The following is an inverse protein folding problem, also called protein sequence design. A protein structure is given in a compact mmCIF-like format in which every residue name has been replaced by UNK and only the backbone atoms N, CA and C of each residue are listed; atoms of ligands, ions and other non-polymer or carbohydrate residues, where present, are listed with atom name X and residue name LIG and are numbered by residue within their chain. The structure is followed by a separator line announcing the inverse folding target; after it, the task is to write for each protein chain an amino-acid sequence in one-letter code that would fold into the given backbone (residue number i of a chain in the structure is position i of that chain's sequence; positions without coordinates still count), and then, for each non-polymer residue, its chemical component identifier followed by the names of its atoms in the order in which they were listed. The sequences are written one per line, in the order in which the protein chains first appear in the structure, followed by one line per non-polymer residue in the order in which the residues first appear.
data_IF_429824339716
#
_entry.id   IF_429824339716
#
_cell.length_a   1.000
_cell.length_b   1.000
_cell.length_c   1.000
_cell.angle_alpha   90.00
_cell.angle_beta   90.00
_cell.angle_gamma   90.00
#
_symmetry.space_group_name_H-M   'P 1'
#
loop_
_entity.id
_entity.type
_entity.pdbx_description
1 polymer ?
#
# COMPACT_ATOMS: atom_id res chain seq x y z
N UNK A 1 33.32 -11.00 -5.41
CA UNK A 1 33.39 -9.45 -4.65
C UNK A 1 32.21 -9.26 -3.98
N UNK A 2 31.79 -9.28 -3.00
CA UNK A 2 31.01 -8.32 -1.91
C UNK A 2 30.83 -7.01 -1.98
N UNK A 3 29.86 -7.11 -2.94
CA UNK A 3 29.52 -5.63 -3.29
C UNK A 3 28.39 -5.44 -2.21
N UNK A 4 29.28 -3.56 -1.55
CA UNK A 4 28.41 -3.23 -0.57
C UNK A 4 26.41 -2.86 -1.16
N UNK A 5 25.86 -3.39 -0.27
CA UNK A 5 24.12 -3.06 -0.78
C UNK A 5 23.86 -1.92 -0.82
N UNK A 6 24.52 -1.23 -0.68
CA UNK A 6 24.02 0.50 -0.98
C UNK A 6 24.48 0.71 -2.50
N UNK A 7 25.11 0.14 -2.96
CA UNK A 7 25.94 0.33 -4.32
C UNK A 7 24.93 -0.44 -5.46
N UNK A 8 24.85 -1.88 -4.68
CA UNK A 8 24.08 -3.11 -5.34
C UNK A 8 22.66 -2.44 -5.75
N UNK A 9 21.66 -1.68 -5.01
CA UNK A 9 20.23 -1.23 -4.47
C UNK A 9 20.15 0.36 -5.88
N UNK A 10 21.86 0.72 -6.14
CA UNK A 10 21.98 2.17 -6.49
C UNK A 10 22.16 1.86 -7.92
N UNK A 11 22.58 0.59 -8.59
CA UNK A 11 22.93 -0.41 -9.54
C UNK A 11 21.22 -0.99 -10.10
N UNK A 12 20.52 -1.47 -8.86
CA UNK A 12 19.34 -2.10 -9.32
C UNK A 12 18.05 -1.23 -9.78
N UNK A 13 18.03 0.24 -9.10
CA UNK A 13 17.55 1.29 -9.99
C UNK A 13 18.01 2.14 -11.03
N UNK A 14 19.16 2.43 -10.67
CA UNK A 14 19.81 3.70 -11.74
C UNK A 14 20.38 2.35 -12.87
N UNK A 15 21.24 1.94 -12.60
CA UNK A 15 22.23 1.06 -14.07
C UNK A 15 21.29 0.99 -15.25
N UNK A 16 21.98 0.54 -16.30
CA UNK A 16 21.54 -0.22 -17.34
C UNK A 16 20.75 -1.41 -17.11
N UNK A 17 20.01 -1.53 -18.04
CA UNK A 17 19.12 -3.28 -18.10
C UNK A 17 19.42 -4.44 -17.59
N UNK A 18 20.73 -4.23 -17.86
CA UNK A 18 21.44 -5.35 -17.58
C UNK A 18 21.95 -5.64 -16.04
N UNK A 19 22.69 -4.30 -15.77
CA UNK A 19 23.06 -3.72 -14.32
C UNK A 19 21.85 -4.48 -13.47
N UNK A 20 20.83 -3.90 -14.06
CA UNK A 20 19.25 -3.88 -13.14
C UNK A 20 19.40 -5.32 -13.08
N UNK A 21 18.70 -5.88 -13.71
CA UNK A 21 18.33 -7.76 -14.05
C UNK A 21 19.60 -8.02 -12.86
N UNK A 22 20.74 -7.84 -12.86
CA UNK A 22 21.89 -8.62 -12.21
C UNK A 22 21.45 -8.01 -10.62
N UNK A 23 21.38 -7.26 -10.37
CA UNK A 23 21.56 -6.67 -9.01
C UNK A 23 20.06 -6.79 -8.11
N UNK A 24 19.23 -7.38 -8.71
CA UNK A 24 17.98 -6.85 -8.59
C UNK A 24 17.73 -8.50 -7.73
N UNK A 25 18.52 -9.65 -9.18
CA UNK A 25 19.05 -11.07 -8.66
C UNK A 25 19.32 -11.15 -7.66
N UNK A 26 20.45 -10.38 -7.41
CA UNK A 26 21.57 -10.66 -6.27
C UNK A 26 20.69 -10.56 -4.93
N UNK A 27 20.05 -8.75 -4.52
CA UNK A 27 19.80 -8.89 -3.93
C UNK A 27 18.68 -9.51 -3.28
N UNK A 28 18.31 -10.26 -3.67
CA UNK A 28 16.66 -11.38 -3.98
C UNK A 28 17.86 -12.33 -3.29
N UNK A 29 18.55 -13.12 -3.86
CA UNK A 29 19.53 -14.14 -2.89
C UNK A 29 19.83 -14.00 -1.98
N UNK A 30 20.45 -12.56 -1.34
CA UNK A 30 21.04 -12.13 -0.14
C UNK A 30 20.19 -11.94 0.91
N UNK A 31 18.98 -11.36 0.23
CA UNK A 31 17.58 -11.06 1.05
C UNK A 31 17.04 -12.81 1.49
N UNK A 32 16.80 -13.90 0.88
CA UNK A 32 16.68 -15.62 1.33
C UNK A 32 17.35 -15.50 1.89
N UNK A 33 19.24 -15.55 1.54
CA UNK A 33 20.19 -15.72 2.90
C UNK A 33 19.97 -14.94 4.30
N UNK A 34 19.47 -13.92 4.07
CA UNK A 34 19.48 -12.65 5.54
C UNK A 34 18.09 -13.24 6.22
N UNK A 35 17.27 -14.20 5.31
CA UNK A 35 15.57 -14.34 5.90
C UNK A 35 14.75 -13.15 5.60
N UNK A 36 14.82 -12.29 4.98
CA UNK A 36 14.14 -11.11 4.46
C UNK A 36 13.13 -12.13 3.53
N UNK A 37 11.88 -12.65 3.51
CA UNK A 37 11.40 -12.88 2.46
C UNK A 37 10.03 -12.52 2.15
N UNK A 38 9.75 -12.46 0.84
CA UNK A 38 8.77 -11.89 0.69
C UNK A 38 7.69 -13.25 0.76
N UNK A 39 6.48 -12.31 1.37
CA UNK A 39 5.55 -13.12 2.04
C UNK A 39 4.03 -12.29 2.41
N UNK A 40 3.28 -13.60 2.18
CA UNK A 40 1.40 -13.46 2.35
C UNK A 40 1.33 -13.34 4.11
N UNK A 41 0.41 -12.10 4.21
CA UNK A 41 0.10 -11.95 5.87
C UNK A 41 -1.36 -12.41 6.16
N UNK A 42 -1.80 -13.47 4.79
CA UNK A 42 -3.20 -14.32 4.87
C UNK A 42 -3.04 -15.24 6.38
N UNK A 43 -2.33 -15.86 6.51
CA UNK A 43 -2.80 -16.71 7.96
C UNK A 43 -2.36 -15.83 8.89
N UNK A 44 -2.01 -14.86 9.18
CA UNK A 44 -2.02 -13.88 10.46
C UNK A 44 -3.20 -13.19 10.54
N UNK A 45 -3.63 -12.48 9.31
CA UNK A 45 -5.07 -11.78 9.36
C UNK A 45 -6.86 -13.20 9.54
N UNK A 46 -6.47 -14.64 8.87
CA UNK A 46 -6.94 -15.70 9.27
C UNK A 46 -6.86 -15.95 10.26
N UNK A 47 -6.08 -16.14 11.04
CA UNK A 47 -5.80 -15.96 12.70
C UNK A 47 -6.79 -15.11 13.53
N UNK A 48 -6.77 -14.34 13.16
CA UNK A 48 -7.34 -12.69 13.54
C UNK A 48 -8.82 -13.31 13.24
N UNK A 49 -9.70 -13.34 12.19
CA UNK A 49 -11.16 -13.44 11.79
C UNK A 49 -11.32 -14.80 12.56
N UNK A 50 -10.69 -16.07 13.04
CA UNK A 50 -10.57 -17.03 13.88
C UNK A 50 -10.59 -17.12 15.36
N UNK A 51 -10.26 -15.57 15.62
CA UNK A 51 -10.12 -15.19 17.61
C UNK A 51 -9.02 -15.91 17.89
N UNK A 52 -7.71 -16.25 17.07
CA UNK A 52 -7.14 -16.82 17.83
C UNK A 52 -5.55 -15.61 17.57
N UNK A 53 -5.98 -14.65 17.27
CA UNK A 53 -5.40 -13.49 17.92
C UNK A 53 -6.03 -12.12 18.73
N UNK A 54 -5.43 -11.50 19.38
CA UNK A 54 -6.46 -10.19 20.25
C UNK A 54 -6.77 -9.11 19.20
N UNK A 55 -8.06 -8.56 19.20
CA UNK A 55 -8.50 -7.49 18.51
C UNK A 55 -7.40 -6.04 19.10
N UNK A 56 -6.70 -5.80 19.83
CA UNK A 56 -5.58 -4.59 20.53
C UNK A 56 -4.93 -3.89 19.64
N UNK A 57 -4.50 -4.45 18.09
CA UNK A 57 -3.46 -3.63 17.44
C UNK A 57 -3.92 -3.38 15.74
N UNK A 58 -3.38 -2.67 15.45
CA UNK A 58 -3.43 -2.69 13.81
C UNK A 58 -2.86 -2.03 12.75
N UNK A 59 -2.36 -3.14 11.57
CA UNK A 59 -1.56 -3.18 10.97
C UNK A 59 -0.82 -2.57 10.22
N UNK A 60 0.50 -1.30 10.55
CA UNK A 60 0.71 -0.10 9.64
C UNK A 60 0.60 -0.69 7.98
N UNK A 61 -0.05 -0.29 7.15
CA UNK A 61 0.53 -0.16 5.54
C UNK A 61 0.90 1.04 5.26
N UNK A 62 2.12 1.33 5.01
CA UNK A 62 3.36 1.91 4.22
C UNK A 62 3.37 2.38 3.44
N UNK A 63 2.79 3.25 2.83
CA UNK A 63 3.06 3.57 0.96
C UNK A 63 4.31 4.47 1.10
N UNK A 64 5.33 3.77 0.25
CA UNK A 64 6.66 4.64 -0.04
C UNK A 64 6.39 5.39 -1.10
N UNK A 65 6.63 6.70 -1.32
CA UNK A 65 6.07 6.97 -2.63
C UNK A 65 7.31 8.13 -3.19
N UNK A 66 8.13 8.08 -2.45
CA UNK A 66 9.54 9.08 -2.66
C UNK A 66 10.49 8.52 -1.45
N UNK A 67 11.89 8.80 -1.90
CA UNK A 67 13.13 8.47 -1.01
C UNK A 67 12.86 6.86 -0.69
N UNK A 68 12.35 5.73 -1.22
CA UNK A 68 11.90 4.69 -1.07
C UNK A 68 13.06 4.19 -0.05
N UNK A 69 13.90 3.86 -0.61
CA UNK A 69 15.19 3.45 0.54
C UNK A 69 15.65 3.86 1.73
N UNK A 70 16.16 5.27 1.48
CA UNK A 70 15.91 6.15 2.92
C UNK A 70 14.96 6.05 3.61
N UNK A 71 13.69 5.89 3.33
CA UNK A 71 12.59 5.61 4.00
C UNK A 71 12.18 3.99 4.94
N UNK A 72 12.23 3.48 4.22
CA UNK A 72 11.86 2.05 4.47
C UNK A 72 12.86 1.63 4.83
N UNK A 73 14.58 1.90 5.25
CA UNK A 73 15.21 2.12 5.94
C UNK A 73 15.64 2.46 7.07
N UNK A 74 14.36 3.37 7.34
CA UNK A 74 13.68 4.21 9.26
C UNK A 74 12.88 3.39 9.56
N UNK A 75 11.89 2.92 8.58
CA UNK A 75 11.16 1.92 9.09
C UNK A 75 11.69 0.46 9.72
N UNK A 76 12.73 0.20 9.18
CA UNK A 76 13.08 -1.55 9.08
C UNK A 76 14.44 -1.18 10.56
N UNK A 77 14.62 0.23 10.66
CA UNK A 77 15.94 0.55 11.72
C UNK A 77 14.92 0.50 12.91
N UNK A 78 13.57 1.47 12.83
CA UNK A 78 12.70 1.96 13.99
C UNK A 78 12.34 -0.06 14.43
N UNK A 79 12.03 -1.26 13.33
CA UNK A 79 11.35 -2.11 13.33
C UNK A 79 12.44 -3.00 14.16
N UNK A 80 13.27 -3.11 14.54
CA UNK A 80 14.39 -3.81 14.86
C UNK A 80 14.46 -3.47 16.31
N UNK A 81 14.72 -1.87 16.44
CA UNK A 81 14.73 -1.86 18.03
C UNK A 81 13.10 -1.63 18.63
N UNK A 82 12.02 -1.84 18.18
CA UNK A 82 10.84 -2.50 18.61
C UNK A 82 10.49 -3.57 18.37
N UNK A 83 10.78 -4.55 17.71
CA UNK A 83 10.57 -6.22 17.57
C UNK A 83 9.63 -6.15 17.01
N UNK A 84 9.22 -4.96 16.01
CA UNK A 84 7.83 -4.75 14.91
C UNK A 84 8.28 -6.13 14.00
N UNK A 85 6.71 -7.06 13.63
CA UNK A 85 6.97 -8.02 12.50
C UNK A 85 5.54 -7.96 11.67
N UNK A 86 4.87 -7.35 12.72
CA UNK A 86 3.75 -6.85 12.02
C UNK A 86 3.53 -5.36 11.38
N UNK A 87 4.22 -5.26 9.87
CA UNK A 87 3.91 -4.23 8.94
C UNK A 87 4.04 -4.66 7.36
N UNK A 88 3.13 -3.49 6.90
CA UNK A 88 2.98 -3.86 5.39
C UNK A 88 3.95 -2.57 4.91
N UNK A 89 4.53 -3.07 4.16
CA UNK A 89 4.97 -2.33 2.74
C UNK A 89 4.26 -1.96 1.77
N UNK A 90 3.23 -1.17 1.51
CA UNK A 90 2.70 -0.80 -0.22
C UNK A 90 3.05 0.08 -1.25
N UNK A 91 2.30 -0.15 -2.23
CA UNK A 91 2.43 0.87 -3.31
C UNK A 91 0.97 0.54 -4.56
N UNK A 92 0.54 1.47 -4.61
CA UNK A 92 -0.65 1.64 -5.20
C UNK A 92 -0.60 1.66 -6.52
N UNK A 93 -1.29 1.29 -7.84
CA UNK A 93 -1.28 1.24 -9.30
C UNK A 93 -1.07 2.14 -10.14
N UNK A 94 -1.32 3.21 -9.22
CA UNK A 94 -1.37 4.59 -9.41
C UNK A 94 -0.14 5.57 -9.27
N UNK A 95 0.68 4.89 -8.22
CA UNK A 95 1.77 5.54 -7.31
C UNK A 95 3.04 4.44 -8.15
N UNK A 96 2.88 3.93 -8.32
CA UNK A 96 3.71 2.86 -9.29
C UNK A 96 3.90 3.27 -10.55
N UNK A 97 3.05 4.40 -11.33
CA UNK A 97 3.15 5.30 -12.47
C UNK A 97 3.79 6.37 -12.31
N UNK A 98 3.42 7.28 -11.07
CA UNK A 98 3.87 8.14 -11.21
C UNK A 98 5.37 8.57 -10.38
N UNK A 99 5.52 7.34 -9.53
CA UNK A 99 6.67 7.27 -8.57
C UNK A 99 7.82 6.51 -9.90
N UNK A 100 7.35 6.27 -10.52
CA UNK A 100 8.00 5.14 -11.45
C UNK A 100 8.55 3.58 -10.84
N UNK A 101 7.94 3.72 -10.33
CA UNK A 101 8.50 2.73 -8.80
C UNK A 101 7.71 1.25 -9.44
N UNK A 102 8.35 0.63 -10.33
CA UNK A 102 7.46 -1.05 -10.89
C UNK A 102 7.86 -2.14 -9.76
N UNK A 103 6.87 -2.87 -9.51
CA UNK A 103 6.38 -4.02 -8.50
C UNK A 103 8.00 -4.58 -8.19
N UNK A 104 8.70 -4.91 -9.31
CA UNK A 104 10.17 -5.63 -8.68
C UNK A 104 11.61 -4.33 -8.39
N UNK A 105 11.20 -3.20 -8.92
CA UNK A 105 12.05 -2.02 -8.12
C UNK A 105 11.77 -2.24 -6.57
N UNK A 106 10.19 -1.97 -6.22
CA UNK A 106 9.54 -1.69 -4.91
C UNK A 106 10.19 -2.99 -4.23
N UNK A 107 10.03 -4.40 -4.46
CA UNK A 107 10.20 -5.23 -3.76
C UNK A 107 12.11 -5.25 -3.66
N UNK A 108 12.80 -5.21 -4.77
CA UNK A 108 14.44 -4.87 -4.52
C UNK A 108 14.59 -3.55 -3.21
N UNK A 109 14.01 -2.65 -3.64
CA UNK A 109 14.76 -1.57 -2.93
C UNK A 109 13.98 -2.03 -1.55
N UNK A 110 13.18 -2.56 -1.15
CA UNK A 110 12.73 -2.89 0.68
C UNK A 110 13.50 -4.18 0.66
N UNK A 111 13.76 -5.13 0.32
CA UNK A 111 15.02 -5.98 0.10
C UNK A 111 15.65 -5.61 0.47
N UNK A 112 16.66 -4.51 0.11
CA UNK A 112 18.40 -3.98 0.29
C UNK A 112 17.51 -3.26 1.33
N UNK A 113 16.83 -2.44 1.86
CA UNK A 113 16.74 -1.59 2.92
C UNK A 113 16.71 -2.80 4.11
N UNK A 114 15.70 -3.62 4.57
CA UNK A 114 15.90 -5.20 5.51
C UNK A 114 17.21 -5.53 5.51
N UNK A 115 17.88 -5.90 4.53
CA UNK A 115 19.44 -6.26 4.68
C UNK A 115 20.15 -5.33 5.26
N UNK A 116 20.23 -4.26 5.27
CA UNK A 116 21.02 -2.78 5.26
C UNK A 116 20.78 -2.65 6.86
N UNK A 117 19.59 -2.75 7.48
CA UNK A 117 19.37 -2.22 8.70
C UNK A 117 19.52 -3.33 9.57
N UNK A 118 19.92 -4.83 9.01
CA UNK A 118 19.60 -6.39 9.79
C UNK A 118 18.50 -6.64 10.14
N UNK A 119 16.96 -6.05 9.70
CA UNK A 119 15.87 -6.70 9.89
C UNK A 119 15.79 -8.16 9.15
N UNK A 120 15.10 -9.36 9.97
CA UNK A 120 14.73 -10.16 9.37
C UNK A 120 13.18 -10.87 9.72
N UNK A 121 12.51 -11.65 8.38
CA UNK A 121 11.25 -11.73 8.96
C UNK A 121 10.64 -12.19 7.30
N UNK A 122 9.03 -12.02 7.62
CA UNK A 122 8.73 -12.57 6.23
C UNK A 122 8.10 -10.62 5.92
N UNK A 123 8.43 -10.68 4.94
CA UNK A 123 8.70 -9.63 4.44
C UNK A 123 7.21 -9.58 3.78
N UNK A 124 6.05 -8.24 3.88
CA UNK A 124 4.69 -8.36 3.41
C UNK A 124 5.05 -7.24 2.68
N UNK A 125 4.47 -7.21 1.30
CA UNK A 125 4.70 -6.41 0.14
C UNK A 125 3.19 -6.05 -0.17
N UNK A 126 2.54 -5.27 -0.56
CA UNK A 126 1.27 -4.91 -0.87
C UNK A 126 0.78 -4.12 -2.16
N UNK A 127 0.21 -4.62 -2.98
CA UNK A 127 -0.50 -3.52 -4.32
C UNK A 127 -1.65 -3.20 -3.52
N UNK A 128 -1.65 -2.32 -3.39
CA UNK A 128 -2.90 -1.39 -2.96
C UNK A 128 -3.63 -0.67 -3.76
N UNK A 129 -4.72 -0.90 -3.95
CA UNK A 129 -5.48 0.42 -4.49
C UNK A 129 -5.44 -0.78 -6.55
N UNK A 130 -6.20 -2.19 -6.24
CA UNK A 130 -5.58 -2.22 -7.66
C UNK A 130 -6.89 -2.03 -8.51
N UNK A 131 -7.11 -1.13 -8.74
CA UNK A 131 -8.45 -0.16 -8.74
C UNK A 131 -8.42 0.21 -10.53
N UNK A 132 -9.93 -0.42 -10.36
CA UNK A 132 -10.93 -0.51 -11.78
C UNK A 132 -10.81 1.49 -12.62
N UNK A 133 -11.07 2.00 -13.39
CA UNK A 133 -11.61 2.87 -14.18
C UNK A 133 -13.31 2.49 -14.78
N UNK A 134 -14.17 2.99 -14.32
CA UNK A 134 -15.31 3.34 -14.35
C UNK A 134 -15.43 3.73 -16.20
N UNK A 135 -15.88 3.33 -16.81
CA UNK A 135 -16.88 3.89 -17.81
C UNK A 135 -18.27 4.87 -17.90
N UNK A 136 -18.90 3.78 -17.00
CA UNK A 136 -20.56 3.92 -16.70
C UNK A 136 -20.99 3.52 -15.17
N UNK A 137 -21.61 3.65 -14.60
CA UNK A 137 -21.71 3.27 -13.22
C UNK A 137 -22.24 1.67 -13.29
N UNK A 138 -21.01 0.63 -12.56
CA UNK A 138 -21.20 -0.52 -12.86
C UNK A 138 -20.50 -1.29 -14.10
N UNK A 139 -19.99 -0.38 -14.86
CA UNK A 139 -19.10 -1.22 -16.50
C UNK A 139 -17.79 -0.33 -16.04
N UNK A 140 -16.92 -1.53 -16.14
CA UNK A 140 -15.11 -1.12 -16.28
C UNK A 140 -14.89 -0.27 -17.69
N UNK A 141 -13.77 0.22 -18.05
CA UNK A 141 -13.40 0.70 -19.20
C UNK A 141 -13.05 -0.54 -19.88
N UNK A 142 -13.60 -0.65 -20.84
CA UNK A 142 -12.68 -1.73 -22.17
C UNK A 142 -11.39 -1.48 -22.26
N UNK A 143 -11.04 -3.36 -21.42
CA UNK A 143 -9.80 -3.30 -21.32
C UNK A 143 -8.84 -3.44 -20.13
N UNK A 144 -9.99 -2.58 -19.09
CA UNK A 144 -9.20 -1.97 -17.81
C UNK A 144 -8.98 -3.32 -16.63
N UNK A 145 -10.05 -4.94 -16.70
CA UNK A 145 -9.89 -5.70 -16.16
C UNK A 145 -8.72 -6.07 -16.49
N UNK A 146 -8.38 -6.70 -18.04
CA UNK A 146 -7.05 -7.08 -18.57
C UNK A 146 -6.01 -6.50 -18.14
N UNK A 147 -6.01 -4.84 -17.89
CA UNK A 147 -5.08 -4.46 -17.63
C UNK A 147 -4.93 -4.90 -16.62
N UNK A 148 -5.29 -4.46 -15.28
CA UNK A 148 -5.35 -5.07 -13.81
C UNK A 148 -4.40 -6.30 -13.63
N UNK A 149 -4.98 -7.61 -14.42
CA UNK A 149 -5.12 -8.82 -14.60
C UNK A 149 -3.39 -8.91 -14.80
N UNK A 150 -2.95 -8.15 -15.89
CA UNK A 150 -1.35 -7.75 -15.66
C UNK A 150 -0.58 -7.24 -15.17
N UNK A 151 -0.86 -6.18 -14.23
CA UNK A 151 -0.69 -6.03 -13.02
C UNK A 151 -0.07 -6.48 -12.22
N UNK A 152 -1.48 -7.52 -11.79
CA UNK A 152 -1.32 -8.75 -11.18
C UNK A 152 -0.27 -9.45 -11.23
N UNK A 153 -0.39 -10.33 -12.44
CA UNK A 153 0.72 -10.86 -13.17
C UNK A 153 2.13 -10.57 -12.45
N UNK A 154 2.60 -9.58 -12.85
CA UNK A 154 3.68 -8.62 -12.71
C UNK A 154 3.93 -8.36 -11.10
N UNK A 155 2.97 -8.21 -10.10
CA UNK A 155 3.26 -7.89 -9.01
C UNK A 155 3.37 -9.05 -7.80
N UNK A 156 2.99 -10.48 -8.71
CA UNK A 156 2.92 -11.31 -8.47
C UNK A 156 4.61 -12.41 -8.20
N UNK A 157 4.75 -11.84 -9.82
CA UNK A 157 6.26 -11.92 -10.12
C UNK A 157 7.41 -11.80 -9.21
N UNK A 158 6.90 -10.38 -8.79
CA UNK A 158 7.90 -9.66 -7.71
C UNK A 158 8.01 -9.87 -6.63
N UNK A 159 6.75 -10.25 -5.77
CA UNK A 159 6.68 -10.60 -4.64
C UNK A 159 6.02 -9.98 -3.98
N UNK A 160 4.81 -9.22 -4.57
CA UNK A 160 3.72 -8.65 -4.25
C UNK A 160 2.39 -10.04 -3.67
N UNK A 161 2.64 -10.23 -2.00
CA UNK A 161 2.01 -11.64 -1.71
C UNK A 161 0.49 -11.25 -1.06
N UNK A 162 0.48 -9.76 -1.05
CA UNK A 162 -0.72 -9.46 -0.35
C UNK A 162 -1.28 -8.34 -1.53
N UNK A 163 -3.19 -8.46 -2.03
CA UNK A 163 -3.18 -7.61 -3.07
C UNK A 163 -4.58 -7.39 -2.72
N UNK A 164 -4.68 -5.60 -2.94
CA UNK A 164 -6.09 -4.93 -2.63
C UNK A 164 -6.92 -4.65 -3.53
N UNK A 165 -8.12 -5.56 -3.77
CA UNK A 165 -8.83 -5.36 -4.72
C UNK A 165 -9.85 -4.51 -5.14
N UNK A 166 -9.88 -3.46 -5.43
CA UNK A 166 -10.52 -2.02 -5.74
C UNK A 166 -11.71 -2.10 -6.94
N UNK A 167 -12.69 -2.86 -6.73
CA UNK A 167 -13.74 -2.46 -7.37
C UNK A 167 -14.80 -1.59 -7.20
N UNK A 168 -14.62 -0.88 -6.20
CA UNK A 168 -15.52 0.01 -5.72
C UNK A 168 -15.94 1.44 -6.39
N UNK A 169 -15.14 1.87 -7.43
CA UNK A 169 -15.51 2.60 -8.68
C UNK A 169 -16.26 1.71 -9.49
N UNK A 170 -16.84 0.72 -9.85
CA UNK A 170 -17.74 0.33 -10.29
C UNK A 170 -19.05 0.05 -9.88
N UNK A 171 -19.32 0.51 -8.67
CA UNK A 171 -20.37 0.82 -7.40
C UNK A 171 -21.38 1.05 -8.78
N UNK A 172 -22.87 0.95 -8.49
CA UNK A 172 -24.05 0.86 -9.11
C UNK A 172 -24.47 1.90 -8.54
N UNK A 173 -24.40 2.97 -8.27
CA UNK A 173 -25.03 4.14 -6.99
C UNK A 173 -26.27 4.49 -7.89
N UNK A 174 -26.53 4.22 -8.96
CA UNK A 174 -27.76 4.52 -9.67
C UNK A 174 -29.32 3.34 -9.95
N UNK A 175 -28.93 1.96 -8.36
CA UNK A 175 -29.67 1.33 -8.11
C UNK A 175 -30.01 1.49 -7.26
N UNK A 176 -31.60 0.56 -6.81
CA UNK A 176 -32.34 1.30 -5.52
C UNK A 176 -31.86 0.63 -4.26
N UNK A 177 -31.17 -0.63 -4.22
CA UNK A 177 -30.70 -1.33 -2.76
C UNK A 177 -29.22 -1.46 -2.73
N UNK A 178 -28.59 -1.10 -1.90
CA UNK A 178 -26.67 -1.22 -1.22
C UNK A 178 -26.79 -2.69 -1.95
N UNK A 179 -27.88 -3.95 -2.22
CA UNK A 179 -27.32 -5.29 -2.76
C UNK A 179 -27.25 -5.42 -4.18
N UNK A 180 -27.85 -4.80 -5.02
CA UNK A 180 -27.73 -3.96 -6.88
C UNK A 180 -26.50 -3.41 -6.82
N UNK A 181 -26.90 -2.30 -5.75
CA UNK A 181 -25.27 -1.54 -6.11
C UNK A 181 -24.25 -1.91 -6.22
N UNK A 182 -23.77 -3.14 -5.11
CA UNK A 182 -22.68 -4.18 -5.35
C UNK A 182 -22.17 -5.12 -6.18
N UNK A 183 -23.62 -5.25 -7.22
CA UNK A 183 -23.43 -6.21 -8.23
C UNK A 183 -22.12 -5.80 -8.68
N UNK A 184 -21.33 -5.15 -9.26
CA UNK A 184 -20.87 -4.96 -10.26
C UNK A 184 -19.16 -5.10 -9.42
N UNK A 185 -19.03 -4.30 -8.13
CA UNK A 185 -17.87 -4.54 -7.63
C UNK A 185 -17.61 -6.13 -6.77
N UNK A 186 -18.36 -6.72 -6.32
CA UNK A 186 -18.12 -8.26 -6.08
C UNK A 186 -17.69 -8.93 -7.78
N UNK A 187 -18.67 -8.83 -8.56
CA UNK A 187 -18.44 -9.51 -9.74
C UNK A 187 -17.30 -9.24 -10.23
N UNK A 188 -16.59 -8.28 -10.35
CA UNK A 188 -15.39 -7.93 -10.85
C UNK A 188 -14.09 -8.38 -9.80
N UNK A 189 -14.51 -8.03 -8.69
CA UNK A 189 -13.19 -8.34 -7.78
C UNK A 189 -13.28 -9.80 -7.35
N UNK A 190 -14.57 -10.85 -7.87
CA UNK A 190 -14.28 -12.53 -7.64
C UNK A 190 -13.71 -12.62 -8.97
N UNK A 191 -14.09 -12.21 -10.13
CA UNK A 191 -13.59 -12.51 -11.22
C UNK A 191 -11.77 -12.26 -10.97
N UNK A 192 -10.83 -11.55 -10.37
CA UNK A 192 -9.68 -11.34 -10.37
C UNK A 192 -9.25 -11.97 -8.96
N UNK A 193 -10.03 -12.38 -7.97
CA UNK A 193 -9.73 -13.24 -7.28
C UNK A 193 -9.66 -14.66 -8.01
N UNK A 194 -10.50 -15.06 -8.44
CA UNK A 194 -10.39 -16.58 -9.12
C UNK A 194 -8.79 -16.33 -10.09
N UNK A 195 -8.70 -15.53 -11.04
CA UNK A 195 -7.09 -14.93 -11.54
C UNK A 195 -6.03 -15.26 -10.81
N UNK A 196 -6.30 -14.70 -9.41
CA UNK A 196 -5.05 -14.36 -8.52
C UNK A 196 -4.57 -15.82 -7.56
N UNK A 197 -5.69 -16.55 -7.58
CA UNK A 197 -5.68 -18.19 -7.20
C UNK A 197 -4.81 -19.14 -7.83
N UNK A 198 -5.54 -18.76 -9.14
CA UNK A 198 -4.74 -19.38 -10.43
C UNK A 198 -3.09 -18.95 -10.74
N UNK A 199 -2.97 -17.74 -10.31
CA UNK A 199 -1.39 -17.70 -10.23
C UNK A 199 -0.85 -18.02 -8.88
N UNK A 200 -1.03 -17.56 -8.05
CA UNK A 200 -0.47 -17.76 -6.79
C UNK A 200 1.04 -18.51 -6.78
N UNK A 201 1.69 -19.09 -5.86
CA UNK A 201 2.99 -19.87 -5.57
C UNK A 201 1.78 -20.83 -5.01
N UNK A 202 2.76 -21.74 -5.15
CA UNK A 202 2.69 -23.23 -4.46
C UNK A 202 2.91 -22.50 -3.17
N UNK A 203 2.03 -23.51 -1.96
CA UNK A 203 2.30 -23.61 -0.40
C UNK A 203 1.83 -22.29 0.13
N UNK A 204 1.73 -20.91 -0.57
CA UNK A 204 1.41 -19.88 -0.73
C UNK A 204 0.11 -19.19 -0.82
N UNK A 205 -0.68 -18.92 0.38
CA UNK A 205 -2.10 -17.74 -0.34
C UNK A 205 -1.60 -16.29 0.17
N UNK A 206 -2.08 -15.70 -1.24
CA UNK A 206 -1.98 -14.76 -1.40
C UNK A 206 -2.94 -13.68 -0.86
N UNK A 207 -2.97 -12.76 0.22
CA UNK A 207 -3.44 -12.18 0.98
C UNK A 207 -4.79 -11.45 -0.07
N UNK A 208 -6.07 -11.41 -0.03
CA UNK A 208 -6.57 -10.66 -0.74
C UNK A 208 -7.46 -9.82 0.10
N UNK A 209 -7.61 -8.48 0.02
CA UNK A 209 -8.31 -6.87 0.25
C UNK A 209 -9.36 -6.97 -0.63
N UNK A 210 -10.76 -6.74 -0.36
CA UNK A 210 -12.05 -6.58 -1.05
C UNK A 210 -11.79 -4.85 -0.68
N UNK A 211 -12.86 -3.68 -1.20
CA UNK A 211 -12.95 -2.68 -0.89
C UNK A 211 -14.38 -2.02 -1.41
N UNK A 212 -14.76 -1.20 -0.33
CA UNK A 212 -16.19 -0.75 -0.60
C UNK A 212 -16.70 0.90 -0.05
N UNK A 213 -17.59 1.55 -0.74
CA UNK A 213 -17.46 2.84 -0.57
C UNK A 213 -16.35 3.97 -1.26
N UNK A 214 -15.76 4.04 -1.85
CA UNK A 214 -15.21 4.65 -2.97
C UNK A 214 -16.11 6.12 -3.49
N UNK A 215 -17.16 5.31 -4.08
CA UNK A 215 -18.23 6.29 -4.51
C UNK A 215 -19.12 6.99 -3.71
N UNK A 216 -19.34 8.26 -3.94
CA UNK A 216 -20.53 9.06 -3.17
C UNK A 216 -20.22 10.00 -2.11
N UNK A 217 -19.11 9.85 -1.13
CA UNK A 217 -18.27 10.83 -0.49
C UNK A 217 -19.02 10.03 0.75
N UNK A 218 -20.19 9.10 1.08
CA UNK A 218 -20.87 8.25 1.76
C UNK A 218 -20.01 7.52 2.68
N UNK A 219 -20.33 7.12 3.97
CA UNK A 219 -19.48 6.09 4.70
C UNK A 219 -19.98 5.00 4.31
N UNK A 220 -19.06 3.89 4.67
CA UNK A 220 -20.02 2.69 4.59
C UNK A 220 -20.44 2.11 5.28
N UNK A 221 -21.81 1.39 5.15
CA UNK A 221 -22.69 0.88 6.08
C UNK A 221 -22.97 -1.12 6.04
N UNK A 222 -23.18 -1.63 7.21
CA UNK A 222 -23.52 -3.01 7.48
C UNK A 222 -24.10 -3.12 5.85
N UNK A 223 -25.09 -3.01 5.53
CA UNK A 223 -25.97 -3.56 4.39
C UNK A 223 -24.77 -3.70 3.13
N UNK A 224 -23.77 -2.50 2.81
CA UNK A 224 -23.10 -2.72 1.51
C UNK A 224 -22.07 -3.67 1.70
N UNK A 225 -21.47 -4.22 3.03
CA UNK A 225 -20.08 -5.11 3.51
C UNK A 225 -21.16 -6.26 3.20
N UNK A 226 -22.76 -6.81 3.91
CA UNK A 226 -23.39 -8.13 3.64
C UNK A 226 -23.51 -7.71 2.17
N UNK A 227 -23.64 -7.26 1.82
CA UNK A 227 -24.03 -7.62 0.08
C UNK A 227 -22.87 -7.78 -0.94
N UNK A 228 -21.76 -7.23 -0.74
CA UNK A 228 -20.12 -7.32 -0.96
C UNK A 228 -19.81 -8.98 -0.47
N UNK A 229 -20.32 -9.22 0.45
CA UNK A 229 -19.63 -10.28 1.34
C UNK A 229 -20.57 -11.77 0.94
N UNK A 230 -21.31 -11.45 0.86
CA UNK A 230 -23.07 -12.35 0.46
C UNK A 230 -22.77 -12.92 -1.12
N UNK A 231 -22.35 -11.68 -1.94
CA UNK A 231 -21.98 -11.88 -3.47
C UNK A 231 -21.32 -12.33 -3.80
N UNK A 232 -19.81 -12.12 -2.92
CA UNK A 232 -18.55 -12.27 -3.41
C UNK A 232 -17.97 -13.85 -3.11
N UNK A 233 -18.68 -14.54 -1.76
CA UNK A 233 -18.66 -15.59 -1.38
C UNK A 233 -19.31 -17.02 -2.04
N UNK A 234 -20.96 -16.48 -2.17
CA UNK A 234 -21.59 -17.56 -3.55
C UNK A 234 -21.25 -17.76 -4.32
N UNK A 235 -20.19 -17.13 -5.32
CA UNK A 235 -19.86 -16.90 -6.56
C UNK A 235 -18.33 -17.59 -6.11
N UNK A 236 -17.66 -18.04 -5.03
CA UNK A 236 -16.49 -18.62 -4.89
C UNK A 236 -16.62 -19.96 -5.17
N UNK A 237 -15.91 -20.74 -5.64
CA UNK A 237 -16.13 -22.30 -6.18
C UNK A 237 -15.67 -22.87 -4.47
N UNK A 238 -16.01 -24.08 -4.13
CA UNK A 238 -16.23 -24.50 -2.73
C UNK A 238 -15.03 -24.86 -2.63
N UNK A 239 -14.51 -24.56 -1.34
CA UNK A 239 -12.81 -24.74 -0.94
C UNK A 239 -11.89 -23.75 -1.44
N UNK A 240 -12.50 -23.03 -1.90
CA UNK A 240 -11.49 -21.70 -1.99
C UNK A 240 -11.48 -20.68 -1.85
N UNK A 241 -10.28 -20.07 -0.73
CA UNK A 241 -9.89 -18.89 0.24
C UNK A 241 -10.18 -18.21 -0.73
N UNK A 242 -11.34 -17.12 0.30
CA UNK A 242 -11.71 -15.68 -0.20
C UNK A 242 -11.09 -14.68 0.50
N UNK A 243 -11.57 -13.25 0.73
CA UNK A 243 -11.34 -12.41 1.31
C UNK A 243 -10.37 -12.86 2.78
N UNK A 244 -9.60 -11.97 2.98
CA UNK A 244 -8.88 -11.75 4.19
C UNK A 244 -9.28 -10.57 5.00
N UNK A 245 -9.51 -9.53 4.35
CA UNK A 245 -9.89 -7.47 5.05
C UNK A 245 -10.92 -6.85 3.83
N UNK A 246 -11.22 -5.89 4.34
CA UNK A 246 -12.10 -5.28 3.74
C UNK A 246 -11.82 -3.91 3.58
N UNK A 247 -11.56 -2.89 2.83
CA UNK A 247 -10.93 -1.27 3.23
C UNK A 247 -12.30 -0.61 2.83
N UNK A 248 -12.87 -0.07 4.15
CA UNK A 248 -14.08 0.59 4.43
C UNK A 248 -13.96 2.25 3.91
N UNK A 249 -15.10 3.11 3.60
CA UNK A 249 -14.94 4.44 3.41
C UNK A 249 -15.73 5.09 5.13
N UNK A 250 -14.97 5.67 6.14
CA UNK A 250 -15.31 6.67 7.44
C UNK A 250 -15.66 8.21 7.11
N UNK A 251 -15.27 8.19 6.08
CA UNK A 251 -15.14 9.95 6.26
C UNK A 251 -14.01 10.50 5.96
N UNK A 252 -13.07 9.89 5.66
CA UNK A 252 -11.56 10.32 5.42
C UNK A 252 -11.31 10.57 4.00
N UNK A 253 -9.95 11.06 3.29
CA UNK A 253 -10.41 11.52 2.03
C UNK A 253 -8.66 11.46 2.07
N UNK A 254 -8.22 10.43 1.08
CA UNK A 254 -6.34 10.42 0.61
C UNK A 254 -5.79 12.00 1.00
N UNK A 255 -4.90 11.92 1.04
CA UNK A 255 -4.77 12.85 1.27
C UNK A 255 -4.78 14.56 2.27
N UNK A 256 -5.87 14.40 2.93
CA UNK A 256 -6.74 15.31 3.69
C UNK A 256 -7.64 16.45 2.58
N UNK A 257 -7.87 16.92 3.88
CA UNK A 257 -8.54 18.43 2.89
C UNK A 257 -8.05 19.54 3.09
N UNK A 258 -7.47 20.02 1.93
CA UNK A 258 -6.38 21.23 2.60
C UNK A 258 -7.60 22.49 2.17
N UNK A 259 -7.65 23.55 3.08
CA UNK A 259 -8.07 24.76 3.24
C UNK A 259 -7.62 25.69 2.21
N UNK A 260 -8.27 27.01 2.17
CA UNK A 260 -7.49 28.11 1.31
C UNK A 260 -6.61 28.48 2.09
N UNK A 261 -6.52 28.36 4.09
CA UNK A 261 -5.49 28.93 4.42
C UNK A 261 -4.13 28.02 4.40
N UNK A 262 -3.99 27.26 4.09
CA UNK A 262 -3.18 26.03 3.92
C UNK A 262 -3.12 25.41 4.79
N UNK A 263 -4.05 24.95 5.73
CA UNK A 263 -4.59 23.78 6.93
C UNK A 263 -5.58 22.55 6.54
N UNK A 264 -4.75 21.73 7.02
CA UNK A 264 -5.32 20.40 6.91
C UNK A 264 -7.12 20.74 7.57
N UNK A 265 -8.36 20.64 6.93
CA UNK A 265 -9.45 20.35 7.62
C UNK A 265 -9.54 19.13 9.02
N UNK A 266 -10.42 19.90 9.58
CA UNK A 266 -10.41 18.62 11.10
C UNK A 266 -11.43 17.35 9.96
N UNK A 267 -11.03 16.26 10.16
CA UNK A 267 -11.80 15.43 9.97
C UNK A 267 -12.37 14.36 11.23
N UNK A 268 -14.05 14.24 11.26
CA UNK A 268 -14.65 13.28 11.96
C UNK A 268 -14.50 11.90 11.28
N UNK A 269 -13.57 11.21 11.87
CA UNK A 269 -13.72 9.62 11.34
C UNK A 269 -14.36 8.64 12.29
N UNK A 270 -15.31 8.18 11.76
CA UNK A 270 -16.08 7.15 12.24
C UNK A 270 -15.38 5.40 12.45
N UNK A 271 -15.21 5.79 13.81
CA UNK A 271 -14.26 4.59 14.74
C UNK A 271 -15.21 3.88 14.73
N UNK A 272 -16.58 4.13 14.98
CA UNK A 272 -18.04 2.95 14.60
C UNK A 272 -17.73 2.18 13.80
N UNK A 273 -18.46 2.64 12.53
CA UNK A 273 -18.21 1.76 11.53
C UNK A 273 -17.18 0.63 11.38
N UNK A 274 -15.85 1.30 11.58
CA UNK A 274 -14.45 0.18 11.70
C UNK A 274 -14.81 -1.03 12.94
N UNK A 275 -15.41 -0.76 13.76
CA UNK A 275 -15.83 -1.53 14.78
C UNK A 275 -16.96 -2.57 14.36
N UNK A 276 -18.08 -2.28 14.34
CA UNK A 276 -19.05 -2.98 13.72
C UNK A 276 -18.71 -3.80 12.39
N UNK A 277 -18.19 -3.34 11.12
CA UNK A 277 -17.70 -4.40 9.85
C UNK A 277 -16.79 -4.89 10.46
N UNK A 278 -15.72 -4.87 11.76
CA UNK A 278 -15.07 -5.64 12.12
C UNK A 278 -15.16 -7.12 12.51
N UNK A 279 -16.04 -6.38 13.86
CA UNK A 279 -17.04 -7.77 14.41
C UNK A 279 -18.21 -8.80 13.74
N UNK A 280 -18.95 -8.08 12.80
CA UNK A 280 -19.25 -8.96 11.18
C UNK A 280 -18.38 -9.30 10.71
N UNK A 281 -17.48 -8.93 10.29
CA UNK A 281 -16.30 -9.63 9.73
C UNK A 281 -16.16 -10.83 10.04
N UNK A 282 -15.75 -10.92 11.16
CA UNK A 282 -15.03 -12.34 12.15
C UNK A 282 -15.94 -13.34 12.48
N UNK A 283 -17.59 -12.50 12.71
CA UNK A 283 -18.31 -13.77 13.69
C UNK A 283 -19.06 -14.59 11.91
N UNK A 284 -19.32 -13.46 11.18
CA UNK A 284 -19.99 -14.29 9.48
C UNK A 284 -19.19 -15.26 9.14
N UNK A 285 -17.62 -14.20 8.75
CA UNK A 285 -17.10 -14.41 7.39
C UNK A 285 -15.86 -14.96 7.77
N UNK A 286 -15.29 -15.04 8.78
CA UNK A 286 -14.02 -15.22 9.31
C UNK A 286 -12.86 -14.96 8.76
N UNK A 287 -12.58 -13.15 8.38
CA UNK A 287 -11.91 -12.46 8.09
C UNK A 287 -11.48 -11.85 9.23
N UNK A 288 -10.53 -10.91 8.41
CA UNK A 288 -9.06 -10.46 9.70
C UNK A 288 -10.17 -9.34 10.30
N UNK A 289 -10.38 -8.19 9.50
CA UNK A 289 -11.19 -7.19 9.91
C UNK A 289 -11.64 -6.15 8.72
N UNK A 290 -11.89 -5.10 9.44
CA UNK A 290 -12.12 -3.72 8.39
C UNK A 290 -10.31 -2.98 8.01
N UNK A 291 -10.02 -2.09 7.17
CA UNK A 291 -8.76 -1.53 7.04
C UNK A 291 -9.46 0.12 6.66
N UNK A 292 -8.57 0.74 7.54
CA UNK A 292 -8.70 2.20 6.98
C UNK A 292 -7.41 2.72 6.21
N UNK A 293 -8.41 3.53 4.85
CA UNK A 293 -7.85 4.33 4.29
C UNK A 293 -7.60 5.77 4.63
N UNK A 294 -6.95 6.24 3.82
CA UNK A 294 -6.39 7.58 4.13
C UNK A 294 -6.05 8.41 5.36
N UNK A 295 -5.46 7.55 6.21
CA UNK A 295 -5.29 8.17 7.62
C UNK A 295 -4.31 8.86 7.61
N UNK A 296 -3.06 9.15 7.00
CA UNK A 296 -1.49 9.69 7.25
C UNK A 296 -1.83 11.23 8.13
N UNK A 297 -2.98 11.76 7.08
CA UNK A 297 -2.77 13.50 7.50
C UNK A 297 -4.26 13.53 8.33
N UNK A 298 -4.49 12.19 9.19
CA UNK A 298 -5.61 12.93 10.46
C UNK A 298 -4.53 13.15 11.47
N UNK A 299 -5.26 13.84 12.90
CA UNK A 299 -4.39 14.44 13.66
C UNK A 299 -3.84 12.93 14.67
N UNK A 300 -2.72 13.17 15.13
CA UNK A 300 -1.88 12.51 15.84
C UNK A 300 -2.98 11.45 17.04
N UNK A 301 -3.98 12.14 17.90
CA UNK A 301 -4.35 11.94 18.94
C UNK A 301 -5.41 10.60 18.13
N UNK A 302 -6.10 10.37 16.76
CA UNK A 302 -6.37 9.35 16.45
C UNK A 302 -5.99 7.86 16.68
N UNK A 303 -4.83 8.06 16.15
CA UNK A 303 -4.12 6.48 15.95
C UNK A 303 -4.15 5.57 17.00
N UNK A 304 -4.08 5.77 18.28
CA UNK A 304 -4.35 4.58 19.34
C UNK A 304 -6.55 4.49 19.63
N UNK A 305 -6.74 5.06 18.37
CA UNK A 305 -8.28 4.73 18.51
C UNK A 305 -8.29 3.75 17.58
N UNK A 306 -7.56 3.28 16.44
CA UNK A 306 -7.85 2.43 15.90
C UNK A 306 -7.51 1.29 16.24
N UNK A 307 -6.43 0.91 17.21
CA UNK A 307 -6.98 -0.13 18.00
C UNK A 307 -8.07 -0.49 18.86
N UNK A 308 -8.70 0.67 19.62
CA UNK A 308 -9.65 0.39 20.26
C UNK A 308 -11.19 0.35 19.36
N UNK A 309 -10.67 0.76 18.02
CA UNK A 309 -12.31 0.33 17.21
C UNK A 309 -12.22 -0.99 16.59
N UNK A 310 -10.93 -2.01 16.72
CA UNK A 310 -10.33 -3.25 16.29
C UNK A 310 -10.32 -3.19 14.82
N UNK A 311 -9.83 -1.68 14.43
CA UNK A 311 -9.32 -1.81 12.78
C UNK A 311 -7.95 -2.65 12.88
N UNK A 312 -7.92 -3.74 11.77
CA UNK A 312 -7.01 -4.82 11.46
C UNK A 312 -5.98 -3.69 11.17
N UNK A 313 -5.62 -3.15 10.19
CA UNK A 313 -5.02 -2.40 9.36
C UNK A 313 -5.00 -1.25 8.98
N UNK A 314 -4.17 -0.13 8.96
CA UNK A 314 -4.20 1.36 8.32
C UNK A 314 -3.05 1.73 7.39
N UNK A 315 -3.69 2.41 6.45
CA UNK A 315 -3.05 2.70 5.46
C UNK A 315 -2.44 4.41 5.57
N UNK A 316 -1.03 4.46 5.10
CA UNK A 316 -0.19 5.48 5.10
C UNK A 316 0.61 5.65 4.49
N UNK A 317 0.04 7.46 3.90
CA UNK A 317 0.92 7.36 2.85
C UNK A 317 1.28 9.28 2.69
N UNK A 318 0.53 9.97 2.73
CA UNK A 318 0.88 11.25 2.48
C UNK A 318 1.58 11.93 3.32
N UNK A 319 1.80 11.78 5.07
CA UNK A 319 1.94 12.23 5.81
C UNK A 319 3.48 11.90 5.65
N UNK A 320 4.21 10.84 5.27
CA UNK A 320 5.43 10.39 5.36
C UNK A 320 6.28 11.49 4.18
N UNK A 321 5.25 11.49 2.61
CA UNK A 321 5.31 12.48 1.58
C UNK A 321 5.89 14.03 2.58
N UNK A 322 4.92 14.57 2.87
CA UNK A 322 4.71 15.89 3.64
C UNK A 322 5.71 16.08 4.56
N UNK A 323 6.06 15.30 5.62
CA UNK A 323 7.38 15.09 6.38
C UNK A 323 8.35 15.63 5.52
N UNK A 324 8.58 14.61 5.04
CA UNK A 324 10.14 14.61 3.92
C UNK A 324 10.30 15.79 3.37
N UNK A 325 9.11 16.39 2.23
CA UNK A 325 9.86 17.69 1.52
C UNK A 325 9.87 19.04 2.52
N UNK A 326 8.95 18.84 3.48
CA UNK A 326 9.05 19.69 4.20
C UNK A 326 9.49 19.66 5.32
N UNK A 327 10.19 19.02 5.64
CA UNK A 327 11.49 19.37 6.09
C UNK A 327 12.82 20.05 6.30
N UNK A 328 13.49 20.75 6.75
CA UNK A 328 14.43 22.09 6.77
C UNK A 328 15.79 21.15 6.07
N UNK A 329 15.89 19.68 6.37
CA UNK A 329 16.69 19.05 6.00
C UNK A 329 16.87 18.46 4.27
N UNK A 330 15.91 19.13 3.88
CA UNK A 330 15.12 18.75 2.27
C UNK A 330 15.73 19.87 1.38
N UNK A 331 16.35 19.92 0.60
CA UNK A 331 16.95 21.28 -0.22
C UNK A 331 16.28 21.71 -0.86
N UNK A 332 16.16 23.13 -0.13
CA UNK A 332 14.91 24.37 -0.85
C UNK A 332 15.00 24.29 -2.28
N UNK A 333 16.27 24.52 -2.99
CA UNK A 333 16.46 24.23 -4.18
C UNK A 333 16.00 22.94 -5.12
N UNK A 334 16.11 21.69 -4.88
CA UNK A 334 15.62 20.71 -4.97
C UNK A 334 13.98 20.65 -5.34
N UNK A 335 13.79 21.28 -3.68
CA UNK A 335 12.08 21.40 -4.04
C UNK A 335 11.52 22.49 -4.59
N UNK A 336 11.92 23.49 -4.93
CA UNK A 336 11.79 24.29 -6.21
C UNK A 336 11.29 23.84 -7.33
N UNK A 337 12.71 23.10 -8.06
CA UNK A 337 12.72 22.34 -9.00
C UNK A 337 11.33 21.61 -9.54
N UNK A 338 11.08 20.86 -8.41
CA UNK A 338 9.79 20.44 -8.47
C UNK A 338 8.79 20.50 -8.34
N UNK A 339 8.58 21.89 -7.77
CA UNK A 339 7.18 22.42 -8.03
C UNK A 339 7.46 23.08 -9.83
N UNK A 340 8.12 23.91 -10.27
CA UNK A 340 8.44 24.38 -11.30
C UNK A 340 8.00 23.32 -12.54
N UNK A 341 8.22 21.91 -11.95
CA UNK A 341 7.91 20.96 -12.81
C UNK A 341 6.84 20.47 -12.82
N UNK A 342 6.26 20.89 -12.12
CA UNK A 342 4.49 20.66 -11.42
C UNK A 342 3.96 21.90 -12.55
N UNK A 343 4.23 22.95 -12.39
CA UNK A 343 3.81 24.30 -12.99
C UNK A 343 3.52 24.00 -14.68
N UNK A 344 5.00 23.07 -14.82
CA UNK A 344 5.07 23.32 -16.26
C UNK A 344 4.42 21.95 -16.93
N UNK A 345 4.32 20.81 -15.86
CA UNK A 345 3.86 19.72 -16.79
C UNK A 345 2.23 19.40 -16.10
N UNK A 346 1.72 19.62 -15.32
CA UNK A 346 0.22 18.68 -14.81
C UNK A 346 -0.48 20.25 -14.38
N UNK A 347 -0.06 21.51 -15.08
CA UNK A 347 -1.22 22.92 -15.12
C UNK A 347 -2.69 22.65 -15.54
N UNK A 348 -2.72 21.57 -16.32
CA UNK A 348 -3.83 20.86 -16.86
C UNK A 348 -4.90 20.45 -15.81
N UNK A 349 -4.27 20.07 -14.70
CA UNK A 349 -4.89 19.54 -13.26
C UNK A 349 -5.03 20.38 -11.56
N UNK A 350 -4.60 21.70 -12.40
CA UNK A 350 -5.10 22.47 -11.78
C UNK A 350 -6.31 22.76 -11.81
N UNK A 351 -7.62 23.21 -10.58
CA UNK A 351 -8.77 23.90 -10.85
C UNK A 351 -8.74 25.29 -10.49
N UNK A 352 -9.98 26.08 -11.22
CA UNK A 352 -10.12 27.70 -11.53
C UNK A 352 -9.67 27.92 -10.24
N UNK A 353 -10.78 27.26 -8.83
CA UNK A 353 -10.98 27.83 -7.56
C UNK A 353 -9.49 27.27 -6.51
N UNK A 354 -8.66 26.95 -7.04
CA UNK A 354 -7.62 26.38 -6.41
C UNK A 354 -6.18 27.23 -6.39
N UNK A 355 -5.89 27.71 -4.90
CA UNK A 355 -4.37 28.32 -4.89
C UNK A 355 -3.32 27.23 -5.59
N UNK A 356 -2.25 28.52 -5.54
CA UNK A 356 -0.92 27.60 -5.71
C UNK A 356 -0.72 26.40 -4.56
N UNK A 357 -0.92 26.87 -3.52
CA UNK A 357 -0.32 26.01 -2.54
C UNK A 357 -1.22 24.89 -2.41
N UNK A 358 -2.27 24.88 -2.70
CA UNK A 358 -3.32 23.38 -2.46
C UNK A 358 -2.96 22.71 -3.86
N UNK A 359 -2.24 23.24 -5.23
CA UNK A 359 -2.05 22.55 -5.92
C UNK A 359 -1.10 22.17 -5.96
N UNK A 360 0.30 22.42 -5.54
CA UNK A 360 1.79 21.67 -4.88
C UNK A 360 1.44 20.84 -4.08
N UNK A 361 0.42 21.23 -3.28
CA UNK A 361 0.35 20.19 -1.94
C UNK A 361 -0.11 18.57 -2.44
N UNK A 362 -1.46 18.89 -3.54
CA UNK A 362 -2.17 18.05 -4.14
C UNK A 362 -1.32 17.03 -5.13
N UNK A 363 -0.02 17.80 -6.08
CA UNK A 363 0.26 16.91 -6.76
C UNK A 363 1.95 16.90 -6.85
N UNK A 364 2.43 17.73 -5.53
CA UNK A 364 3.98 17.19 -4.81
C UNK A 364 4.21 15.40 -5.27
N UNK A 365 2.94 14.56 -5.27
CA UNK A 365 3.36 13.06 -5.37
C UNK A 365 4.01 12.43 -6.38
N UNK A 366 3.58 13.23 -7.48
CA UNK A 366 4.17 13.48 -9.40
C UNK A 366 5.84 13.73 -9.35
N UNK A 367 6.20 14.40 -8.66
CA UNK A 367 7.09 14.67 -8.73
C UNK A 367 8.53 13.92 -8.24
N UNK A 368 8.11 12.96 -7.66
CA UNK A 368 8.82 11.69 -6.61
C UNK A 368 9.45 10.75 -8.32
N UNK A 369 8.72 10.73 -9.27
CA UNK A 369 9.62 9.92 -10.33
C UNK A 369 10.18 10.43 -11.00
N UNK A 370 10.32 12.04 -11.78
CA UNK A 370 10.92 12.73 -12.05
C UNK A 370 12.35 13.13 -11.63
N UNK A 371 12.27 13.39 -10.08
CA UNK A 371 13.21 13.66 -9.56
C UNK A 371 13.91 12.28 -8.48
N UNK A 372 13.53 11.22 -9.01
CA UNK A 372 13.65 9.98 -8.01
C UNK A 372 15.55 10.01 -8.17
N UNK A 373 16.23 9.86 -8.81
CA UNK A 373 17.73 10.13 -8.88
C UNK A 373 18.44 11.40 -8.27
N UNK A 374 17.92 12.69 -8.46
CA UNK A 374 18.19 13.41 -7.56
C UNK A 374 17.96 13.61 -5.93
N UNK A 375 16.45 12.98 -5.49
CA UNK A 375 16.72 12.44 -4.43
C UNK A 375 17.43 11.63 -3.74
N UNK A 376 18.02 10.81 -4.46
CA UNK A 376 18.83 9.35 -3.70
C UNK A 376 19.75 10.40 -3.93
N UNK A 377 20.61 10.78 -5.24
CA UNK A 377 22.07 11.81 -4.70
C UNK A 377 22.22 12.53 -3.90
N UNK A 378 21.39 13.04 -3.35
CA UNK A 378 21.09 14.23 -2.17
C UNK A 378 22.19 13.86 -1.33
N UNK A 379 22.78 14.93 -0.48
CA UNK A 379 24.11 14.72 0.38
C UNK A 379 23.83 13.39 1.88
N UNK A 380 24.71 12.71 1.70
CA UNK A 380 24.46 11.96 2.67
C UNK A 380 24.06 12.46 4.40
N UNK A 381 24.36 13.76 4.51
CA UNK A 381 23.97 14.30 5.46
C UNK A 381 22.61 14.46 5.62
N UNK A 382 22.08 15.17 4.90
CA UNK A 382 20.67 15.69 4.45
C UNK A 382 19.74 14.06 4.62
N UNK A 383 20.03 13.38 4.02
CA UNK A 383 19.23 12.26 3.59
C UNK A 383 19.30 10.92 5.22
N UNK A 384 20.46 11.36 5.71
CA UNK A 384 20.66 11.60 7.49
C UNK A 384 19.66 12.02 8.13
N UNK A 385 19.68 12.96 8.23
CA UNK A 385 18.45 13.70 9.23
C UNK A 385 17.18 13.63 8.95
N UNK A 386 16.79 13.44 7.24
CA UNK A 386 15.11 13.17 7.02
C UNK A 386 15.39 11.84 7.22
N UNK A 387 16.07 11.09 7.63
CA UNK A 387 16.00 9.38 8.30
C UNK A 387 15.85 9.47 9.39
N UNK A 388 16.35 10.34 10.11
CA UNK A 388 15.55 10.28 11.62
C UNK A 388 14.63 10.91 11.55
N UNK A 389 14.48 11.85 11.10
CA UNK A 389 13.12 12.71 11.52
C UNK A 389 11.55 11.54 11.03
N UNK A 390 12.02 10.42 9.70
CA UNK A 390 11.41 8.82 9.45
C UNK A 390 11.00 8.10 10.59
N UNK A 391 12.73 8.17 11.76
CA UNK A 391 12.21 7.07 12.33
C UNK A 391 11.47 7.40 13.62
N UNK A 392 11.24 8.40 13.98
CA UNK A 392 10.75 9.21 15.04
C UNK A 392 9.08 9.09 14.60
N UNK A 393 8.64 8.81 13.55
CA UNK A 393 7.11 8.84 13.09
C UNK A 393 7.04 7.53 13.34
N UNK A 394 7.66 6.73 12.70
CA UNK A 394 7.45 5.19 12.94
C UNK A 394 7.46 4.57 13.95
N UNK A 395 8.35 5.06 14.95
CA UNK A 395 8.37 5.13 16.26
C UNK A 395 6.82 5.39 16.77
N UNK A 396 6.33 6.55 16.55
CA UNK A 396 5.13 7.08 16.78
C UNK A 396 4.00 5.90 16.36
N UNK A 397 4.16 5.39 14.81
CA UNK A 397 3.19 4.72 14.72
C UNK A 397 3.23 3.80 15.38
N UNK A 398 4.07 2.80 15.55
CA UNK A 398 4.30 1.79 15.98
C UNK A 398 3.95 1.35 17.16
N UNK A 399 3.83 2.89 18.58
CA UNK A 399 3.11 2.99 19.68
C UNK A 399 1.91 2.86 19.76
N UNK A 400 1.09 3.94 18.40
CA UNK A 400 0.17 4.12 18.69
C UNK A 400 -1.04 2.73 17.85
N UNK A 401 -0.81 2.42 17.10
CA UNK A 401 -1.32 1.02 16.51
C UNK A 401 -1.21 0.03 17.03
N UNK A 402 -0.32 0.14 18.12
CA UNK A 402 0.28 -0.99 19.34
C UNK A 402 0.74 -2.37 18.78
N UNK A 403 1.89 -2.75 17.76
CA UNK A 403 2.47 -3.33 16.57
C UNK A 403 4.09 -3.48 17.54
N UNK A 404 4.19 -3.15 18.34
CA UNK A 404 5.38 -3.42 19.30
C UNK A 404 5.60 -4.79 19.76
N UNK A 405 7.01 -5.62 19.74
CA UNK A 405 7.03 -6.87 19.87
C UNK A 405 6.03 -7.98 18.85
N UNK A 406 5.35 -7.73 18.37
CA UNK A 406 4.34 -8.26 16.83
C UNK A 406 5.29 -9.16 16.31
N UNK A 407 6.70 -9.40 16.53
CA UNK A 407 7.43 -9.80 15.71
C UNK A 407 7.33 -11.67 16.08
N UNK A 408 6.69 -12.02 16.98
CA UNK A 408 6.47 -13.69 17.58
C UNK A 408 5.25 -14.18 17.40
N UNK A 409 4.35 -13.07 17.18
CA UNK A 409 2.89 -13.24 16.84
C UNK A 409 3.66 -13.57 15.25
N UNK A 410 3.91 -12.95 14.97
CA UNK A 410 3.70 -13.18 13.30
C UNK A 410 4.96 -14.16 13.09
N UNK A 411 5.59 -14.82 13.98
CA UNK A 411 6.30 -15.57 13.32
C UNK A 411 5.42 -17.42 13.79
N UNK A 412 4.93 -16.81 14.77
CA UNK A 412 4.03 -18.04 15.21
C UNK A 412 2.73 -18.38 14.29
N UNK A 413 2.20 -17.73 13.41
CA UNK A 413 1.01 -18.02 12.25
C UNK A 413 1.94 -17.71 10.92
N UNK A 414 2.53 -16.96 10.79
CA UNK A 414 3.49 -16.72 9.11
C UNK A 414 4.57 -17.61 9.26
N UNK A 415 4.71 -18.76 8.04
CA UNK A 415 6.01 -19.64 7.69
C UNK A 415 6.37 -19.12 6.59
N UNK A 416 7.29 -18.58 6.24
CA UNK A 416 7.57 -18.29 5.17
C UNK A 416 7.86 -18.95 4.11
N UNK A 417 7.68 -18.93 2.77
CA UNK A 417 8.09 -19.76 1.46
C UNK A 417 8.77 -19.11 0.62
N UNK A 418 9.91 -19.73 0.35
CA UNK A 418 11.27 -19.65 -0.57
C UNK A 418 10.55 -19.43 -2.08
N UNK A 419 9.87 -18.38 -2.92
CA UNK A 419 9.69 -18.63 -4.02
C UNK A 419 10.86 -18.26 -4.94
N UNK A 420 11.68 -20.03 -5.38
CA UNK A 420 13.04 -19.96 -6.19
C UNK A 420 12.26 -19.29 -7.38
N UNK A 421 13.62 -18.43 -8.01
CA UNK A 421 13.40 -17.20 -9.13
C UNK A 421 14.66 -17.54 -9.24
N UNK A 422 14.81 -17.16 -11.07
CA UNK A 422 16.43 -17.09 -11.89
C UNK A 422 16.43 -15.93 -12.47
N UNK A 423 17.71 -15.70 -12.84
CA UNK A 423 17.92 -14.08 -13.30
C UNK A 423 17.20 -13.97 -14.38
N UNK A 424 16.59 -14.57 -15.32
CA UNK A 424 15.60 -14.19 -16.30
C UNK A 424 14.21 -13.93 -15.63
N UNK A 425 14.11 -14.10 -14.58
CA UNK A 425 12.49 -13.15 -13.58
C UNK A 425 12.95 -11.76 -13.55
N UNK A 426 14.25 -11.66 -13.49
CA UNK A 426 14.34 -9.85 -13.11
C UNK A 426 14.71 -9.36 -14.57
N UNK A 427 14.09 -9.93 -15.92
CA UNK A 427 14.40 -8.72 -16.68
C UNK A 427 13.23 -7.45 -16.60
N UNK A 428 13.54 -6.87 -16.95
CA UNK A 428 12.52 -5.50 -17.13
C UNK A 428 11.14 -5.92 -18.00
N UNK A 429 10.55 -5.01 -17.39
CA UNK A 429 9.30 -5.38 -17.92
C UNK A 429 8.42 -3.59 -18.92
N UNK A 430 7.86 -3.75 -19.37
CA UNK A 430 7.00 -1.78 -19.76
C UNK A 430 6.51 -1.66 -18.96
N UNK A 431 6.77 -0.08 -18.51
CA UNK A 431 5.96 0.46 -16.99
C UNK A 431 4.38 0.78 -18.21
N UNK A 432 3.68 1.20 -17.34
CA UNK A 432 2.39 1.67 -17.37
C UNK A 432 1.94 2.62 -17.94
N UNK A 433 1.44 3.25 -18.37
CA UNK A 433 1.37 4.56 -19.07
C UNK A 433 -0.22 5.54 -18.43
N UNK A 434 -1.00 5.10 -18.19
CA UNK A 434 -2.42 6.17 -17.49
C UNK A 434 -2.68 5.90 -16.64
N UNK A 435 -2.35 6.78 -15.15
CA UNK A 435 -2.90 6.28 -14.25
C UNK A 435 -4.26 7.52 -13.46
N UNK A 436 -4.35 8.81 -14.65
CA UNK A 436 -5.49 9.70 -13.90
C UNK A 436 -6.62 8.78 -13.82
N UNK A 437 -6.84 9.60 -12.95
CA UNK A 437 -8.83 9.00 -11.89
C UNK A 437 -8.66 7.43 -11.06
N UNK A 438 -7.44 7.21 -11.25
CA UNK A 438 -7.07 6.06 -9.93
C UNK A 438 -7.03 6.48 -8.79
N UNK A 439 -7.26 5.57 -7.52
CA UNK A 439 -6.86 5.87 -6.21
C UNK A 439 -5.51 5.88 -5.86
N UNK A 440 -5.12 6.76 -4.97
CA UNK A 440 -3.84 7.03 -4.01
C UNK A 440 -3.45 5.74 -3.26
#
# INVERSE_FOLDING_TARGET
MNKNIDTLVYQAVFGSDQEKQQARFEIWQMGIEAGVIPSSIHEFYSARGKKQLPNNFSVPAMNLRGMTYDTARSAFATAVKLKVGAMIFEIARSEMAYTHQSPQEYVTVLTAAAIKEGWSGPLFVQGDHFQAKAANPGEPKNGEIDTIKKLIEEALKAGFYNIDIDMSTLVALDKPTEAEQQIPNYTYSLELAKYIRKLQPKELNVSLGGEIGHIGGKNSNEADFTAYMEGFNQGLPTGMIGMSKISIQTGTHHGGVVLADGKLADINVDFSILKTITEIGQEKYQIGGSVQHGASTLPDKYFNQFPQAKTLEVHLATGFQNLVMNDPAFPQELLQEMYDYLDAKHLDEKKETETPEQFHYKLRKKAWGPFKQKCWDMPVENRTKLRATMMDRFEFFFKELNVINSQEMVNKFVKPVVVNKTLPDFALQTATKDVKGLSD
#
